data_IF_121012850234
#
_entry.id   IF_121012850234
#
_cell.length_a   1.000
_cell.length_b   1.000
_cell.length_c   1.000
_cell.angle_alpha   90.00
_cell.angle_beta   90.00
_cell.angle_gamma   90.00
#
_symmetry.space_group_name_H-M   'P 1'
#
loop_
_entity.id
_entity.type
_entity.pdbx_description
1 polymer ?
#
# COMPACT_ATOMS: atom_id res chain seq x y z
N UNK A 1 -17.30 -4.30 5.87
CA UNK A 1 -16.99 -4.74 7.48
C UNK A 1 -16.38 -3.42 8.18
N UNK A 2 -16.85 -3.89 9.77
CA UNK A 2 -16.59 -2.92 10.60
C UNK A 2 -15.06 -2.73 10.87
N UNK A 3 -14.89 -1.07 10.91
CA UNK A 3 -13.53 -0.85 11.04
C UNK A 3 -13.45 -0.70 12.58
N UNK A 4 -14.40 -0.24 13.57
CA UNK A 4 -14.10 -0.17 14.87
C UNK A 4 -13.62 -1.39 15.33
N UNK A 5 -12.31 -0.65 16.30
CA UNK A 5 -11.65 -2.14 16.82
C UNK A 5 -10.19 -2.61 15.47
N UNK A 6 -10.74 -3.18 14.55
CA UNK A 6 -10.07 -3.57 13.38
C UNK A 6 -8.72 -3.21 13.41
N UNK A 7 -7.84 -4.84 13.40
CA UNK A 7 -6.10 -4.55 13.29
C UNK A 7 -5.59 -4.05 11.96
N UNK A 8 -5.04 -3.26 12.27
CA UNK A 8 -4.48 -2.59 10.79
C UNK A 8 -2.85 -1.99 10.65
N UNK A 9 -2.34 -3.09 9.28
CA UNK A 9 -1.24 -2.75 8.95
C UNK A 9 -0.91 -2.41 7.70
N UNK A 10 -0.52 -0.79 7.68
CA UNK A 10 0.08 -0.34 6.49
C UNK A 10 1.59 -0.09 6.09
N UNK A 11 1.81 -0.91 5.26
CA UNK A 11 3.24 -0.15 4.70
C UNK A 11 3.75 1.24 4.47
N UNK A 12 4.95 1.24 4.57
CA UNK A 12 5.44 3.00 4.21
C UNK A 12 4.62 3.81 4.55
N UNK A 13 3.90 3.70 5.76
CA UNK A 13 3.21 4.25 6.53
C UNK A 13 3.54 5.63 7.36
N UNK A 14 4.90 6.07 7.12
CA UNK A 14 5.61 6.91 7.24
C UNK A 14 5.18 8.86 6.80
N UNK A 15 5.00 8.14 5.72
CA UNK A 15 4.57 9.68 4.61
C UNK A 15 3.27 9.12 3.60
N UNK A 16 2.89 10.23 3.08
CA UNK A 16 2.20 10.35 1.95
C UNK A 16 1.29 9.19 1.68
N UNK A 17 0.26 8.15 0.72
CA UNK A 17 -0.77 8.31 0.63
C UNK A 17 -0.92 6.63 2.06
N UNK A 18 0.31 5.97 2.66
CA UNK A 18 0.79 5.38 3.31
C UNK A 18 0.02 6.27 4.82
N UNK A 19 0.64 6.94 5.36
CA UNK A 19 0.04 8.21 6.36
C UNK A 19 -1.08 8.73 6.41
N UNK A 20 -1.63 9.22 5.22
CA UNK A 20 -2.79 9.33 4.91
C UNK A 20 -3.98 8.05 5.15
N UNK A 21 -3.64 6.95 4.85
CA UNK A 21 -4.36 5.62 5.07
C UNK A 21 -4.47 5.24 6.70
N UNK A 22 -3.21 5.35 7.24
CA UNK A 22 -3.14 4.90 8.70
C UNK A 22 -4.14 6.29 9.28
N UNK A 23 -3.94 7.52 8.97
CA UNK A 23 -5.00 8.49 9.98
C UNK A 23 -6.28 7.97 9.63
N UNK A 24 -6.75 7.72 8.21
CA UNK A 24 -8.53 7.54 8.15
C UNK A 24 -8.19 6.26 8.52
N UNK A 25 -8.24 4.94 8.70
CA UNK A 25 -8.19 3.90 9.77
C UNK A 25 -8.46 4.32 10.97
N UNK A 26 -7.52 5.18 11.49
CA UNK A 26 -7.21 5.37 12.91
C UNK A 26 -8.74 6.41 13.47
N UNK A 27 -9.16 7.35 12.59
CA UNK A 27 -10.07 7.75 12.24
C UNK A 27 -10.91 6.88 12.57
N UNK A 28 -11.42 6.01 11.84
CA UNK A 28 -12.99 4.85 11.89
C UNK A 28 -12.85 3.96 13.33
N UNK A 29 -12.20 4.22 14.13
CA UNK A 29 -11.19 3.51 15.62
C UNK A 29 -10.81 2.11 15.29
N UNK A 30 -9.55 1.95 13.94
CA UNK A 30 -9.26 0.57 13.96
C UNK A 30 -7.62 1.05 15.17
N UNK A 31 -7.44 -0.19 15.17
CA UNK A 31 -5.76 -0.59 15.72
C UNK A 31 -4.57 -0.48 14.74
N UNK A 32 -4.09 0.56 14.40
CA UNK A 32 -2.93 0.61 12.98
C UNK A 32 -1.64 0.10 13.78
N UNK A 33 -0.66 -0.31 12.90
CA UNK A 33 0.24 -0.37 13.22
C UNK A 33 0.78 -0.03 11.62
N UNK A 34 1.84 0.82 11.43
CA UNK A 34 2.52 1.52 10.58
C UNK A 34 3.94 0.66 10.59
N UNK A 35 4.62 0.70 9.23
CA UNK A 35 6.19 -0.13 8.62
C UNK A 35 6.55 0.81 7.84
N UNK A 36 8.08 0.95 8.04
CA UNK A 36 8.86 1.44 6.98
C UNK A 36 9.93 1.68 7.22
N UNK A 37 11.26 1.92 7.04
CA UNK A 37 12.65 1.63 6.95
C UNK A 37 12.79 3.27 7.60
N UNK A 38 12.76 4.19 7.54
CA UNK A 38 13.23 5.25 8.08
C UNK A 38 12.88 5.49 9.74
N UNK A 39 13.50 4.99 10.60
CA UNK A 39 12.81 5.14 11.73
C UNK A 39 12.34 6.50 12.48
N UNK A 40 13.02 7.64 12.21
CA UNK A 40 13.29 8.74 12.57
C UNK A 40 11.82 9.09 11.91
N UNK A 41 11.46 9.33 10.36
CA UNK A 41 9.89 9.63 10.01
C UNK A 41 8.89 8.33 10.48
N UNK A 42 9.21 7.60 10.54
CA UNK A 42 8.28 6.57 10.84
C UNK A 42 7.53 6.90 12.21
N UNK A 43 8.85 6.92 13.64
CA UNK A 43 8.36 7.17 14.97
C UNK A 43 7.98 8.45 15.04
N UNK A 44 7.82 9.51 14.34
CA UNK A 44 7.70 10.91 14.04
C UNK A 44 5.76 10.58 13.73
N UNK A 45 5.75 9.85 12.79
CA UNK A 45 4.01 9.55 12.38
C UNK A 45 3.52 9.53 13.67
N UNK A 46 3.86 8.02 13.45
CA UNK A 46 3.21 6.94 14.66
C UNK A 46 3.01 8.20 16.52
N UNK A 47 3.73 8.95 16.46
CA UNK A 47 3.49 9.80 17.53
C UNK A 47 2.27 10.72 17.34
N UNK A 48 2.03 11.47 15.76
CA UNK A 48 1.64 11.99 16.01
C UNK A 48 0.24 11.46 15.77
N UNK A 49 0.15 10.45 15.05
CA UNK A 49 -1.17 9.73 14.97
C UNK A 49 -1.55 8.92 15.93
N UNK A 50 -1.07 8.72 17.49
CA UNK A 50 -1.29 7.82 17.84
C UNK A 50 -1.31 6.65 18.00
N UNK A 51 -0.55 6.28 16.92
CA UNK A 51 -0.69 4.61 16.20
C UNK A 51 1.31 3.99 16.28
N UNK A 52 0.60 2.16 16.25
CA UNK A 52 1.78 1.35 16.71
C UNK A 52 2.68 1.73 15.69
N UNK A 53 4.03 1.40 15.08
CA UNK A 53 4.97 1.12 14.50
C UNK A 53 6.28 0.07 14.60
N UNK A 54 6.52 -0.06 13.52
CA UNK A 54 7.50 -1.49 13.66
C UNK A 54 8.60 -1.41 11.95
N UNK A 55 9.99 -1.15 12.79
CA UNK A 55 11.07 -0.96 11.49
C UNK A 55 11.25 -1.94 10.74
N UNK A 56 10.89 -1.58 9.55
CA UNK A 56 11.43 -3.05 7.98
C UNK A 56 11.20 -2.23 6.98
N UNK A 57 12.05 -3.48 6.41
CA UNK A 57 12.36 -3.60 4.92
C UNK A 57 11.43 -4.75 4.35
N UNK A 58 10.43 -3.78 3.70
CA UNK A 58 9.31 -4.74 3.06
C UNK A 58 9.68 -5.68 2.08
N UNK A 59 10.72 -5.85 1.25
CA UNK A 59 11.33 -6.76 0.49
C UNK A 59 12.84 -7.04 0.87
N UNK A 60 13.02 -7.28 2.78
CA UNK A 60 13.41 -8.10 2.98
C UNK A 60 12.46 -9.45 3.93
N UNK A 61 12.72 -10.33 4.15
CA UNK A 61 12.19 -11.53 3.89
C UNK A 61 11.75 -11.81 5.56
N UNK A 62 12.91 -11.40 6.07
CA UNK A 62 13.10 -11.53 7.68
C UNK A 62 12.25 -10.79 8.54
N UNK A 63 12.18 -8.77 7.82
CA UNK A 63 11.86 -7.75 8.42
C UNK A 63 9.59 -8.22 7.86
N UNK A 64 9.72 -8.58 6.71
CA UNK A 64 8.27 -9.04 6.58
C UNK A 64 7.48 -9.89 7.40
N UNK A 65 8.51 -11.23 7.61
CA UNK A 65 8.30 -12.11 8.87
C UNK A 65 7.70 -11.57 10.33
N UNK A 66 8.99 -10.34 10.73
CA UNK A 66 8.72 -9.90 12.07
C UNK A 66 8.17 -8.90 12.34
N UNK A 67 7.56 -8.14 11.17
CA UNK A 67 6.49 -7.01 11.30
C UNK A 67 5.18 -7.59 11.28
N UNK A 68 4.79 -9.02 10.89
CA UNK A 68 3.73 -9.03 10.78
C UNK A 68 3.26 -10.20 12.28
N UNK A 69 4.52 -10.96 12.80
CA UNK A 69 4.52 -11.42 14.10
C UNK A 69 4.01 -10.14 15.30
N UNK A 70 4.98 -9.14 15.02
CA UNK A 70 4.62 -7.72 15.86
C UNK A 70 3.52 -7.43 16.19
N UNK A 71 2.67 -7.82 15.05
CA UNK A 71 0.99 -7.60 14.71
C UNK A 71 0.22 -8.36 15.53
N UNK A 72 0.70 -9.38 15.32
CA UNK A 72 -0.11 -10.58 15.46
C UNK A 72 0.32 -11.19 16.96
N UNK A 73 1.27 -10.91 17.25
CA UNK A 73 2.01 -11.13 19.11
C UNK A 73 1.07 -9.68 19.99
N UNK A 74 0.92 -8.85 19.47
CA UNK A 74 0.24 -7.44 20.05
C UNK A 74 -1.08 -7.60 20.61
N UNK A 75 -2.06 -8.05 18.98
CA UNK A 75 -3.29 -8.18 18.81
C UNK A 75 -4.34 -9.27 18.64
N UNK A 76 -3.09 -9.96 18.54
CA UNK A 76 -4.09 -11.65 18.40
C UNK A 76 -4.50 -11.99 16.80
N UNK A 77 -4.60 -11.00 16.08
CA UNK A 77 -5.09 -11.08 15.22
C UNK A 77 -4.65 -10.16 13.65
N UNK A 78 -5.00 -10.06 12.42
CA UNK A 78 -4.70 -8.88 11.78
C UNK A 78 -6.22 -9.13 10.67
N UNK A 79 -6.60 -7.69 10.68
CA UNK A 79 -8.02 -7.49 9.77
C UNK A 79 -7.61 -7.12 8.28
N UNK A 80 -6.65 -5.61 8.07
CA UNK A 80 -6.25 -5.22 7.10
C UNK A 80 -5.04 -5.24 6.84
N UNK A 81 -4.33 -5.76 5.51
CA UNK A 81 -2.94 -5.14 5.02
C UNK A 81 -3.36 -4.66 4.03
N UNK A 82 -2.40 -3.00 3.96
CA UNK A 82 -2.21 -2.20 2.94
C UNK A 82 -0.72 -2.17 2.66
N UNK A 83 -0.43 -2.87 1.46
CA UNK A 83 0.66 -3.02 0.48
C UNK A 83 0.72 -1.35 0.02
N UNK A 84 1.26 -0.72 0.45
CA UNK A 84 1.72 0.86 0.15
C UNK A 84 2.97 1.62 -0.15
N UNK A 85 3.72 0.64 0.40
CA UNK A 85 5.11 0.62 0.53
C UNK A 85 5.57 0.84 -0.87
N UNK A 86 6.45 1.63 -1.59
CA UNK A 86 6.81 1.78 -3.07
C UNK A 86 7.50 2.79 -2.79
N UNK A 87 8.26 2.94 -4.39
CA UNK A 87 9.08 3.77 -5.57
C UNK A 87 9.21 3.97 -6.88
N UNK A 88 9.80 4.68 -7.41
CA UNK A 88 9.67 4.92 -8.91
C UNK A 88 11.08 5.36 -9.20
N UNK A 89 11.51 5.14 -10.34
CA UNK A 89 13.05 5.57 -10.62
C UNK A 89 12.68 5.28 -12.57
N UNK A 90 12.33 6.65 -12.96
CA UNK A 90 12.36 6.92 -14.27
C UNK A 90 13.05 7.85 -15.05
N UNK A 91 13.76 6.54 -15.75
CA UNK A 91 14.66 6.82 -16.86
C UNK A 91 14.40 6.44 -18.18
N UNK A 92 14.90 6.90 -19.11
CA UNK A 92 14.96 6.17 -20.73
C UNK A 92 15.62 5.03 -20.75
N UNK A 93 15.09 4.12 -21.67
CA UNK A 93 15.16 2.96 -21.75
C UNK A 93 16.82 2.57 -21.85
N UNK A 94 17.37 2.82 -22.31
CA UNK A 94 18.76 3.07 -23.07
C UNK A 94 19.67 3.69 -21.85
N UNK A 95 19.45 4.37 -20.72
CA UNK A 95 19.64 4.57 -19.69
C UNK A 95 19.34 4.01 -18.43
N UNK A 96 18.46 3.28 -17.80
CA UNK A 96 17.82 2.32 -16.95
C UNK A 96 19.07 1.72 -16.67
N UNK A 97 19.83 1.65 -15.63
CA UNK A 97 20.45 0.43 -15.34
C UNK A 97 19.32 -0.64 -14.45
N UNK A 98 20.56 -2.13 -14.75
CA UNK A 98 19.86 -2.91 -13.74
C UNK A 98 19.58 -3.59 -12.50
N UNK A 99 20.10 -2.39 -11.73
CA UNK A 99 20.29 -2.33 -10.52
C UNK A 99 19.08 -1.54 -10.21
N UNK A 100 18.32 -0.38 -10.97
CA UNK A 100 17.56 0.45 -10.88
C UNK A 100 16.33 -0.30 -10.51
N UNK A 101 15.93 -1.15 -11.47
CA UNK A 101 14.96 -2.16 -11.81
C UNK A 101 14.75 -2.77 -10.71
N UNK A 102 15.70 -3.73 -10.57
CA UNK A 102 15.75 -4.50 -9.71
C UNK A 102 15.16 -3.74 -7.80
N UNK A 103 16.59 -2.84 -7.97
CA UNK A 103 15.71 -1.80 -6.51
C UNK A 103 14.01 -1.65 -6.86
N UNK A 104 13.46 -1.25 -7.80
CA UNK A 104 12.05 -1.17 -7.98
C UNK A 104 10.96 -2.07 -7.78
N UNK A 105 11.74 -3.17 -8.25
CA UNK A 105 10.80 -4.50 -7.73
C UNK A 105 11.31 -5.65 -6.49
N UNK A 106 12.42 -5.09 -6.36
CA UNK A 106 12.47 -5.65 -4.81
C UNK A 106 11.16 -4.98 -3.64
N UNK A 107 11.27 -3.82 -4.06
CA UNK A 107 10.11 -3.01 -2.83
C UNK A 107 8.92 -3.11 -3.71
N UNK A 108 8.60 -3.05 -4.80
CA UNK A 108 7.10 -2.89 -5.06
C UNK A 108 6.89 -4.52 -5.61
N UNK A 109 6.99 -5.46 -5.87
CA UNK A 109 6.65 -6.84 -6.33
C UNK A 109 6.98 -7.57 -5.31
N UNK A 110 8.90 -7.89 -4.94
CA UNK A 110 8.95 -8.63 -3.72
C UNK A 110 8.43 -8.30 -2.60
N UNK A 111 8.65 -7.09 -2.03
CA UNK A 111 7.86 -6.64 -0.91
C UNK A 111 6.32 -6.48 -0.63
N UNK A 112 5.64 -5.98 -1.53
CA UNK A 112 4.44 -6.66 -1.41
C UNK A 112 3.84 -8.26 -1.02
N UNK A 113 4.70 -8.96 -2.07
CA UNK A 113 4.52 -10.65 -2.44
C UNK A 113 5.06 -10.90 -0.77
N UNK A 114 5.63 -10.67 0.00
CA UNK A 114 6.22 -10.93 1.09
C UNK A 114 5.26 -10.76 2.32
N UNK A 115 4.82 -9.25 2.12
CA UNK A 115 3.86 -9.01 3.35
C UNK A 115 2.50 -9.61 2.84
N UNK A 116 1.61 -9.85 2.11
CA UNK A 116 1.06 -10.47 1.40
C UNK A 116 0.91 -11.93 2.08
N UNK A 117 1.93 -12.83 1.53
CA UNK A 117 2.02 -13.80 1.82
C UNK A 117 1.85 -14.23 3.13
N UNK A 118 2.66 -13.74 3.89
CA UNK A 118 2.69 -13.74 5.45
C UNK A 118 0.84 -13.38 6.11
N UNK A 119 0.19 -12.29 5.55
CA UNK A 119 -0.74 -11.57 5.94
C UNK A 119 -2.06 -12.66 5.68
N UNK A 120 -1.73 -13.46 4.40
CA UNK A 120 -2.48 -14.46 3.99
C UNK A 120 -2.20 -15.54 4.89
N UNK A 121 -1.17 -16.17 5.18
CA UNK A 121 -1.45 -17.23 6.18
C UNK A 121 -2.32 -17.01 7.57
N UNK A 122 -2.26 -15.98 8.00
CA UNK A 122 -3.24 -15.04 8.85
C UNK A 122 -4.68 -15.00 8.55
N UNK A 123 -5.05 -14.40 7.29
CA UNK A 123 -6.32 -14.35 7.31
C UNK A 123 -6.77 -15.69 6.80
N UNK A 124 -6.47 -16.65 6.40
CA UNK A 124 -6.82 -17.69 6.27
C UNK A 124 -7.07 -18.59 7.60
N UNK A 125 -6.52 -18.67 8.10
CA UNK A 125 -6.42 -19.25 10.00
C UNK A 125 -7.88 -18.34 10.34
N UNK A 126 -7.95 -17.11 9.83
CA UNK A 126 -9.09 -16.18 10.25
C UNK A 126 -10.53 -16.30 9.74
N UNK A 127 -10.23 -17.58 8.60
CA UNK A 127 -11.51 -17.15 7.83
C UNK A 127 -12.27 -15.46 7.31
N UNK A 128 -10.88 -14.67 7.51
CA UNK A 128 -11.50 -13.25 7.18
C UNK A 128 -10.28 -12.43 6.96
N UNK A 129 -10.36 -11.36 6.06
CA UNK A 129 -9.10 -10.45 5.99
C UNK A 129 -9.81 -9.52 5.16
N UNK A 130 -8.59 -8.14 4.99
CA UNK A 130 -8.83 -7.29 3.54
C UNK A 130 -7.48 -7.16 3.10
N UNK A 131 -7.22 -7.23 1.78
CA UNK A 131 -5.64 -6.95 1.49
C UNK A 131 -5.62 -6.12 0.52
N UNK A 132 -5.57 -5.12 0.76
CA UNK A 132 -5.49 -3.72 -0.80
C UNK A 132 -4.22 -3.61 -0.47
N UNK A 133 -3.92 -3.32 -2.25
CA UNK A 133 -2.74 -3.07 -3.00
C UNK A 133 -2.68 -1.93 -3.63
N UNK A 134 -1.78 -0.55 -3.64
CA UNK A 134 -1.78 0.49 -3.70
C UNK A 134 -1.18 0.35 -5.17
N UNK A 135 -1.14 0.20 -6.72
CA UNK A 135 -0.80 0.33 -7.45
C UNK A 135 -0.91 1.72 -8.44
N UNK A 136 -1.10 1.91 -9.15
CA UNK A 136 -0.56 3.41 -9.79
C UNK A 136 -1.79 3.14 -11.39
N UNK A 137 -2.17 4.18 -11.52
CA UNK A 137 -2.31 4.57 -13.06
C UNK A 137 -1.36 3.49 -14.11
N UNK A 138 -0.42 3.77 -13.48
CA UNK A 138 0.63 3.31 -14.08
C UNK A 138 0.91 1.88 -14.29
N UNK A 139 0.13 1.37 -13.65
CA UNK A 139 -0.03 -0.34 -13.59
C UNK A 139 -1.03 -0.87 -14.23
N UNK A 140 -2.21 0.64 -15.65
CA UNK A 140 -2.75 0.18 -16.27
C UNK A 140 -2.43 0.78 -17.79
N UNK A 141 -1.51 1.56 -17.61
CA UNK A 141 -1.06 1.86 -19.10
C UNK A 141 0.70 2.23 -18.51
N UNK A 142 1.73 1.93 -19.27
CA UNK A 142 2.98 2.87 -19.24
C UNK A 142 3.01 4.12 -20.06
N UNK A 143 4.06 4.42 -19.67
CA UNK A 143 4.40 6.04 -20.27
C UNK A 143 5.98 6.11 -20.63
N UNK A 144 6.60 6.76 -21.22
CA UNK A 144 7.77 7.18 -21.39
C UNK A 144 8.64 7.31 -19.76
N UNK A 145 10.01 6.62 -20.29
CA UNK A 145 10.77 6.90 -18.82
C UNK A 145 9.76 5.83 -17.46
N UNK A 146 8.99 5.07 -17.70
CA UNK A 146 8.46 4.63 -17.16
C UNK A 146 8.54 2.96 -16.78
N UNK A 147 9.99 2.65 -17.21
CA UNK A 147 9.90 1.20 -17.50
C UNK A 147 10.30 0.16 -16.12
N UNK A 148 10.87 0.63 -15.15
CA UNK A 148 10.64 0.32 -14.15
C UNK A 148 9.32 0.38 -12.81
N UNK A 149 8.98 1.65 -12.81
CA UNK A 149 7.94 1.89 -12.15
C UNK A 149 6.92 0.87 -12.83
N UNK A 150 6.17 1.55 -13.94
CA UNK A 150 5.24 0.54 -14.73
C UNK A 150 5.08 -0.67 -14.74
N UNK A 151 5.98 -1.16 -15.12
CA UNK A 151 6.57 -2.88 -14.81
C UNK A 151 6.00 -3.54 -13.83
N UNK A 152 6.55 -2.38 -12.45
CA UNK A 152 6.54 -3.18 -11.37
C UNK A 152 4.79 -3.32 -11.01
N UNK A 153 3.86 -1.91 -11.16
CA UNK A 153 2.67 -1.72 -10.82
C UNK A 153 2.05 -2.55 -12.06
N UNK A 154 2.54 -3.13 -13.21
CA UNK A 154 1.64 -4.40 -14.06
C UNK A 154 1.70 -5.83 -13.25
N UNK A 155 3.31 -5.80 -12.61
CA UNK A 155 3.38 -7.18 -11.98
C UNK A 155 2.53 -7.07 -10.38
N UNK A 156 2.41 -6.30 -9.86
CA UNK A 156 1.75 -5.99 -8.28
C UNK A 156 0.05 -6.46 -8.94
N UNK A 157 -0.43 -5.95 -10.01
CA UNK A 157 -2.09 -5.94 -10.88
C UNK A 157 -2.01 -7.72 -10.80
N UNK A 158 -1.16 -8.23 -11.63
CA UNK A 158 -1.55 -9.44 -11.99
C UNK A 158 -1.39 -10.44 -10.55
N UNK A 159 0.11 -10.18 -9.73
CA UNK A 159 -0.47 -10.75 -8.76
C UNK A 159 -1.49 -10.70 -7.54
N UNK A 160 -2.41 -9.52 -7.67
CA UNK A 160 -3.00 -9.20 -6.90
C UNK A 160 -4.46 -9.93 -7.39
N UNK A 161 -4.56 -10.14 -8.85
CA UNK A 161 -5.54 -11.08 -9.62
C UNK A 161 -5.88 -12.76 -9.11
N UNK A 162 -3.93 -13.43 -9.18
CA UNK A 162 -4.11 -14.41 -8.91
C UNK A 162 -4.40 -14.35 -7.50
N UNK A 163 -3.89 -13.55 -5.79
CA UNK A 163 -4.21 -13.83 -4.91
C UNK A 163 -6.20 -13.84 -4.26
N UNK A 164 -6.74 -12.82 -5.72
CA UNK A 164 -7.70 -12.60 -5.28
C UNK A 164 -8.68 -13.78 -5.17
N UNK A 165 -8.35 -14.79 -6.25
CA UNK A 165 -8.88 -15.93 -7.19
C UNK A 165 -8.81 -16.99 -5.82
N UNK A 166 -7.36 -17.23 -5.22
CA UNK A 166 -7.18 -17.74 -4.39
C UNK A 166 -7.69 -17.61 -2.91
N UNK A 167 -8.11 -16.52 -2.51
CA UNK A 167 -8.04 -16.14 -1.09
C UNK A 167 -9.14 -16.14 -1.14
N UNK A 168 -10.53 -15.42 -2.00
CA UNK A 168 -12.20 -15.40 -2.00
C UNK A 168 -12.59 -16.68 -1.07
N UNK A 169 -12.23 -17.66 -0.87
CA UNK A 169 -13.05 -19.03 -0.38
C UNK A 169 -12.93 -19.13 0.71
N UNK A 170 -11.31 -17.90 1.36
CA UNK A 170 -11.75 -17.75 3.09
C UNK A 170 -11.94 -16.26 3.32
N UNK A 171 -12.73 -16.49 2.37
CA UNK A 171 -13.58 -14.61 3.12
C UNK A 171 -12.82 -13.28 2.90
N UNK A 172 -11.69 -13.24 2.34
CA UNK A 172 -10.62 -12.77 2.17
C UNK A 172 -10.84 -11.62 1.15
N UNK A 173 -10.71 -10.73 0.79
CA UNK A 173 -10.98 -9.22 0.11
C UNK A 173 -9.84 -8.97 -0.37
N UNK A 174 -9.55 -9.03 -1.67
CA UNK A 174 -8.21 -8.75 -2.23
C UNK A 174 -8.65 -7.57 -3.09
N UNK A 175 -8.36 -6.02 -3.11
CA UNK A 175 -8.46 -4.84 -3.66
C UNK A 175 -7.17 -4.72 -4.23
N UNK A 176 -7.76 -3.48 -5.25
CA UNK A 176 -6.29 -3.03 -6.37
C UNK A 176 -6.60 -1.65 -6.17
N UNK A 177 -5.80 -0.40 -5.64
CA UNK A 177 -6.14 0.84 -5.97
C UNK A 177 -4.90 1.84 -6.83
N UNK A 178 -5.87 2.07 -7.87
CA UNK A 178 -5.03 2.57 -8.74
C UNK A 178 -5.16 4.83 -8.84
N UNK A 179 -4.42 5.01 -8.03
CA UNK A 179 -4.00 6.44 -7.60
C UNK A 179 -3.72 7.46 -8.99
N UNK A 180 -4.04 8.36 -9.55
CA UNK A 180 -3.80 8.85 -10.69
C UNK A 180 -2.21 10.22 -9.21
N UNK A 181 -2.31 10.92 -10.49
CA UNK A 181 -1.14 11.99 -9.29
C UNK A 181 -1.34 12.31 -8.02
N UNK A 182 -0.71 11.99 -7.34
CA UNK A 182 -1.33 12.63 -5.70
C UNK A 182 -0.48 12.97 -5.25
N UNK A 183 0.04 14.56 -4.62
CA UNK A 183 0.46 14.95 -3.74
C UNK A 183 1.29 14.56 -2.48
N UNK A 184 2.40 14.15 -2.73
CA UNK A 184 3.55 13.09 -1.74
C UNK A 184 4.90 13.49 -2.53
N UNK A 185 5.69 12.78 -1.24
CA UNK A 185 6.83 13.06 -1.55
C UNK A 185 7.69 11.97 -2.37
N UNK A 186 6.78 11.23 -2.79
CA UNK A 186 6.84 10.33 -4.39
C UNK A 186 7.63 10.75 -5.57
N UNK A 187 7.19 12.18 -5.88
CA UNK A 187 7.91 12.83 -7.18
C UNK A 187 8.94 13.21 -6.67
N UNK A 188 9.46 13.28 -5.24
CA UNK A 188 11.18 13.90 -5.00
C UNK A 188 11.81 12.91 -4.88
N UNK A 189 11.39 11.61 -4.42
CA UNK A 189 12.05 10.65 -4.23
C UNK A 189 12.51 10.01 -5.33
N UNK A 190 11.68 10.68 -7.07
CA UNK A 190 11.93 9.89 -8.13
C UNK A 190 12.65 10.42 -8.89
N UNK A 191 13.24 11.80 -8.31
CA UNK A 191 14.16 12.53 -9.26
C UNK A 191 13.08 14.09 -9.74
N UNK A 192 11.96 13.77 -9.54
CA UNK A 192 10.70 14.56 -10.78
C UNK A 192 10.60 16.22 -9.90
N UNK A 193 10.35 16.79 -10.34
CA UNK A 193 9.65 18.28 -9.60
C UNK A 193 8.05 17.83 -10.12
N UNK A 194 7.59 18.00 -8.47
CA UNK A 194 6.10 18.27 -8.71
C UNK A 194 5.45 19.72 -8.36
N UNK A 195 4.92 20.36 -9.27
CA UNK A 195 4.28 21.26 -8.93
C UNK A 195 2.91 21.30 -8.22
N UNK A 196 3.31 22.28 -7.21
CA UNK A 196 1.78 22.30 -6.09
C UNK A 196 0.94 22.57 -6.75
N UNK A 197 -0.42 22.10 -6.68
CA UNK A 197 -1.69 22.21 -7.00
C UNK A 197 -2.72 22.01 -6.66
N UNK A 198 -3.67 22.92 -5.57
CA UNK A 198 -5.01 22.14 -5.19
C UNK A 198 -5.80 21.55 -6.02
N UNK A 199 -5.68 21.80 -7.44
CA UNK A 199 -6.65 20.76 -8.44
C UNK A 199 -5.91 19.35 -8.63
N UNK A 200 -5.11 18.27 -7.59
CA UNK A 200 -4.11 17.52 -7.41
C UNK A 200 -4.45 16.93 -6.65
N UNK A 201 -4.60 15.55 -6.32
CA UNK A 201 -5.05 14.78 -5.26
C UNK A 201 -3.77 14.56 -4.10
N UNK A 202 -5.15 14.69 -2.85
CA UNK A 202 -4.11 14.52 -1.65
C UNK A 202 -3.69 13.31 -1.64
N UNK A 203 -3.41 12.49 -0.34
CA UNK A 203 -3.73 11.44 0.13
C UNK A 203 -4.76 11.15 0.81
N UNK A 204 -5.30 12.38 1.36
CA UNK A 204 -6.77 12.25 1.95
C UNK A 204 -7.85 11.32 0.84
N UNK A 205 -7.74 11.78 -0.13
CA UNK A 205 -8.80 11.27 -0.87
C UNK A 205 -8.55 9.89 -1.77
N UNK A 206 -7.42 9.43 -1.59
CA UNK A 206 -6.98 8.14 -1.90
C UNK A 206 -7.77 7.60 -0.42
N UNK A 207 -7.61 7.81 0.71
CA UNK A 207 -7.43 7.31 2.23
C UNK A 207 -8.80 6.69 1.91
N UNK A 208 -9.86 7.97 2.09
CA UNK A 208 -11.46 8.41 1.92
C UNK A 208 -11.94 7.52 0.71
N UNK A 209 -11.45 7.05 -0.43
CA UNK A 209 -11.81 6.20 -1.47
C UNK A 209 -11.58 4.82 -0.68
N UNK A 210 -10.33 4.15 -0.37
CA UNK A 210 -10.17 2.80 0.38
C UNK A 210 -11.28 2.03 1.72
N UNK A 211 -11.42 3.25 2.29
CA UNK A 211 -11.99 3.70 3.52
C UNK A 211 -13.77 3.30 3.40
N UNK A 212 -14.33 3.98 2.13
CA UNK A 212 -15.45 3.68 1.90
C UNK A 212 -15.64 2.31 0.96
N UNK A 213 -14.43 1.78 0.24
CA UNK A 213 -14.58 0.71 -0.60
C UNK A 213 -14.61 -0.72 1.04
N UNK A 214 -13.77 -0.26 1.92
CA UNK A 214 -13.55 -1.42 3.59
C UNK A 214 -14.92 -1.54 4.02
N UNK A 215 -16.06 -0.14 4.09
CA UNK A 215 -17.21 0.09 4.48
C UNK A 215 -18.17 -1.03 3.54
N UNK A 216 -17.97 -1.53 2.74
CA UNK A 216 -18.99 -2.13 1.82
C UNK A 216 -19.50 -3.64 3.30
N UNK A 217 -20.51 -3.54 2.80
CA UNK A 217 -21.15 -5.41 3.77
C UNK A 217 -20.23 -6.33 3.43
N UNK A 218 -20.01 -7.55 4.27
CA UNK A 218 -18.88 -8.83 3.82
C UNK A 218 -19.39 -9.48 3.06
N UNK A 219 -20.91 -9.30 2.29
CA UNK A 219 -20.87 -10.10 1.33
C UNK A 219 -20.60 -9.79 -0.20
N UNK A 220 -19.97 -8.38 -0.39
CA UNK A 220 -19.08 -7.49 -1.88
C UNK A 220 -18.17 -6.91 -0.93
N UNK A 221 -17.24 -6.61 -2.29
CA UNK A 221 -16.40 -6.16 -2.35
C UNK A 221 -15.57 -4.88 -3.74
N UNK A 222 -15.39 -4.04 -3.76
CA UNK A 222 -14.62 -3.59 -4.79
C UNK A 222 -13.31 -4.06 -5.13
N UNK A 223 -13.31 -4.71 -6.20
CA UNK A 223 -12.08 -5.88 -6.54
C UNK A 223 -10.84 -4.82 -6.98
N UNK A 224 -11.17 -3.64 -7.74
CA UNK A 224 -10.40 -2.71 -8.55
C UNK A 224 -10.76 -1.58 -8.84
N UNK A 225 -10.14 -0.45 -8.30
CA UNK A 225 -11.01 0.82 -8.57
C UNK A 225 -9.59 2.21 -9.01
N UNK A 226 -10.09 3.18 -9.34
CA UNK A 226 -9.14 4.34 -10.15
C UNK A 226 -9.54 6.02 -9.13
N UNK A 227 -8.62 6.40 -8.91
CA UNK A 227 -8.82 7.86 -8.21
C UNK A 227 -8.08 8.60 -9.30
N UNK A 228 -8.61 9.74 -9.83
CA UNK A 228 -8.48 10.54 -10.42
C UNK A 228 -9.17 12.20 -9.92
N UNK A 229 -7.96 13.12 -9.91
CA UNK A 229 -8.52 14.12 -9.62
C UNK A 229 -8.69 14.85 -10.97
N UNK A 230 -10.34 15.64 -10.77
CA UNK A 230 -11.22 15.78 -11.22
C UNK A 230 -11.05 17.06 -12.68
N UNK A 231 -10.38 17.87 -12.33
CA UNK A 231 -9.45 18.82 -13.07
C UNK A 231 -8.17 18.82 -12.78
N UNK A 232 -6.65 18.38 -13.18
CA UNK A 232 -5.56 18.60 -12.73
C UNK A 232 -4.40 19.57 -13.19
N UNK A 233 -5.49 20.47 -14.56
CA UNK A 233 -4.98 21.16 -15.18
C UNK A 233 -5.07 22.95 -14.78
#
# INVERSE_FOLDING_TARGET
MNLEGAIALVTGGGEGIGKGVARALKAEGAKVTITGRREDVLGATAAELGVDSVVGDVGNEADAVRTLAAVIDKHGRLDILVNNAGFGIFNALVDMELAELESVFRTNVFGAFLMAREAARQFIKQESGALINISSTSGLKGGRGGTAYSSSKFALRGMTDCWRDELRRHNVRVMLVNPSEVMTQFAATAGRKQETSDKKLRPSEIADAIVGALRIDDRGFIPEFSVFATNPF
#
